data_IF_300219711945
#
_entry.id   IF_300219711945
#
_cell.length_a   1.000
_cell.length_b   1.000
_cell.length_c   1.000
_cell.angle_alpha   90.00
_cell.angle_beta   90.00
_cell.angle_gamma   90.00
#
_symmetry.space_group_name_H-M   'P 1'
#
loop_
_entity.id
_entity.type
_entity.pdbx_description
1 polymer ?
#
# COMPACT_ATOMS: atom_id res chain seq x y z
N UNK A 1 24.27 -10.00 -4.01
CA UNK A 1 23.18 -11.42 -4.95
C UNK A 1 22.44 -11.94 -3.06
N UNK A 2 23.34 -12.73 -2.33
CA UNK A 2 22.68 -13.35 -1.56
C UNK A 2 22.02 -12.26 -0.47
N UNK A 3 21.82 -10.96 -0.19
CA UNK A 3 21.28 -10.11 0.77
C UNK A 3 19.55 -9.89 -0.12
N UNK A 4 19.81 -9.90 -1.26
CA UNK A 4 18.91 -9.57 -1.89
C UNK A 4 17.77 -10.71 -1.73
N UNK A 5 18.10 -11.59 -2.51
CA UNK A 5 17.30 -12.77 -2.26
C UNK A 5 16.60 -13.26 -0.69
N UNK A 6 17.12 -12.44 0.38
CA UNK A 6 17.14 -12.85 1.89
C UNK A 6 16.34 -11.55 1.95
N UNK A 7 16.22 -10.44 1.86
CA UNK A 7 15.28 -9.76 1.57
C UNK A 7 13.71 -9.45 0.26
N UNK A 8 14.01 -10.31 -0.84
CA UNK A 8 12.59 -10.61 -1.48
C UNK A 8 12.12 -11.45 -0.95
N UNK A 9 12.96 -12.63 -0.38
CA UNK A 9 11.66 -13.59 0.38
C UNK A 9 11.39 -12.56 1.85
N UNK A 10 12.04 -11.83 2.35
CA UNK A 10 11.28 -10.85 3.56
C UNK A 10 10.00 -10.59 3.20
N UNK A 11 10.18 -9.91 2.02
CA UNK A 11 8.57 -9.21 1.66
C UNK A 11 7.36 -9.82 0.92
N UNK A 12 8.33 -11.00 0.13
CA UNK A 12 7.36 -12.09 -0.27
C UNK A 12 6.79 -12.58 1.25
N UNK A 13 7.74 -13.14 2.48
CA UNK A 13 6.40 -13.56 3.09
C UNK A 13 5.49 -12.52 3.96
N UNK A 14 5.96 -11.29 4.19
CA UNK A 14 5.29 -10.31 4.63
C UNK A 14 4.12 -10.17 3.78
N UNK A 15 4.22 -9.97 2.86
CA UNK A 15 2.92 -9.70 1.59
C UNK A 15 1.59 -11.28 1.66
N UNK A 16 2.32 -12.21 2.01
CA UNK A 16 1.55 -13.55 1.86
C UNK A 16 1.11 -13.46 3.11
N UNK A 17 1.69 -13.50 4.33
CA UNK A 17 1.39 -13.23 5.40
C UNK A 17 -0.33 -11.95 5.63
N UNK A 18 0.33 -10.52 5.10
CA UNK A 18 -0.31 -9.56 5.04
C UNK A 18 -1.50 -9.99 4.78
N UNK A 19 -1.21 -10.86 3.36
CA UNK A 19 -2.78 -11.09 2.58
C UNK A 19 -3.85 -12.62 3.30
N UNK A 20 -2.83 -12.98 3.79
CA UNK A 20 -3.60 -14.29 4.36
C UNK A 20 -4.85 -13.74 5.38
N UNK A 21 -4.02 -13.01 6.42
CA UNK A 21 -4.73 -12.58 7.26
C UNK A 21 -5.66 -11.29 7.52
N UNK A 22 -5.50 -11.04 6.32
CA UNK A 22 -6.45 -9.54 6.17
C UNK A 22 -7.59 -10.39 5.37
N UNK A 23 -7.62 -11.79 4.99
CA UNK A 23 -8.71 -12.51 4.31
C UNK A 23 -9.92 -12.65 5.46
N UNK A 24 -11.41 -12.80 4.53
CA UNK A 24 -12.65 -13.17 5.43
C UNK A 24 -12.22 -14.46 5.99
N UNK A 25 -11.78 -15.08 5.58
CA UNK A 25 -11.77 -16.87 5.30
C UNK A 25 -10.83 -16.86 7.00
N UNK A 26 -9.85 -16.06 6.89
CA UNK A 26 -9.00 -16.15 8.56
C UNK A 26 -9.31 -15.54 9.44
N UNK A 27 -10.13 -13.98 9.04
CA UNK A 27 -11.30 -13.36 10.09
C UNK A 27 -12.65 -14.41 10.65
N UNK A 28 -12.95 -15.62 9.71
CA UNK A 28 -14.40 -16.44 10.10
C UNK A 28 -13.00 -17.52 10.70
N UNK A 29 -12.18 -17.70 10.65
CA UNK A 29 -11.65 -18.83 11.59
C UNK A 29 -11.08 -18.43 12.46
N UNK A 30 -10.82 -17.57 13.16
CA UNK A 30 -10.43 -16.82 14.26
C UNK A 30 -11.91 -16.51 15.21
N UNK A 31 -12.73 -16.59 14.55
CA UNK A 31 -14.03 -14.93 15.56
C UNK A 31 -14.21 -16.38 16.34
N UNK A 32 -14.62 -17.69 16.25
CA UNK A 32 -14.79 -18.61 17.09
C UNK A 32 -13.96 -18.40 18.46
N UNK A 33 -12.54 -18.35 18.10
CA UNK A 33 -11.42 -18.24 19.33
C UNK A 33 -11.81 -17.44 20.10
N UNK A 34 -11.84 -15.97 19.59
CA UNK A 34 -11.72 -14.80 19.87
C UNK A 34 -13.23 -14.02 20.65
N UNK A 35 -13.95 -14.74 19.92
CA UNK A 35 -15.34 -14.42 21.23
C UNK A 35 -15.72 -12.84 20.75
N UNK A 36 -15.97 -12.20 22.16
CA UNK A 36 -16.17 -10.73 22.29
C UNK A 36 -14.79 -9.92 21.36
N UNK A 37 -13.59 -10.40 21.60
CA UNK A 37 -12.39 -9.78 21.46
C UNK A 37 -11.71 -9.59 19.87
N UNK A 38 -13.11 -10.55 18.96
CA UNK A 38 -13.27 -10.10 17.47
C UNK A 38 -13.36 -8.61 16.70
N UNK A 39 -13.86 -7.95 17.64
CA UNK A 39 -14.03 -6.95 17.64
C UNK A 39 -12.28 -6.05 17.28
N UNK A 40 -11.38 -6.08 18.16
CA UNK A 40 -10.42 -5.73 17.95
C UNK A 40 -9.16 -6.29 16.89
N UNK A 41 -9.80 -7.03 16.54
CA UNK A 41 -8.86 -8.01 15.19
C UNK A 41 -8.43 -7.04 14.42
N UNK A 42 -9.10 -5.74 13.62
CA UNK A 42 -8.06 -4.81 13.09
C UNK A 42 -7.25 -4.27 13.35
N UNK A 43 -7.51 -3.70 14.58
CA UNK A 43 -6.63 -2.81 15.15
C UNK A 43 -4.70 -3.74 15.73
N UNK A 44 -5.59 -5.10 16.28
CA UNK A 44 -4.44 -6.30 16.70
C UNK A 44 -3.27 -6.46 15.20
N UNK A 45 -4.17 -6.42 14.09
CA UNK A 45 -3.53 -6.72 12.96
C UNK A 45 -2.66 -5.49 12.07
N UNK A 46 -3.03 -4.28 12.23
CA UNK A 46 -3.01 -3.33 11.83
C UNK A 46 -0.88 -2.99 12.63
N UNK A 47 -1.14 -3.45 14.06
CA UNK A 47 -0.17 -3.11 15.27
C UNK A 47 0.86 -4.21 14.78
N UNK A 48 0.53 -5.56 14.34
CA UNK A 48 1.27 -6.81 14.19
C UNK A 48 1.82 -6.28 13.11
N UNK A 49 1.16 -6.34 12.05
CA UNK A 49 1.64 -5.59 10.46
C UNK A 49 2.86 -4.74 10.85
N UNK A 50 2.68 -3.46 11.65
CA UNK A 50 3.56 -2.56 11.48
C UNK A 50 4.48 -2.70 12.22
N UNK A 51 4.86 -3.62 13.10
CA UNK A 51 5.78 -4.26 14.15
C UNK A 51 6.46 -5.56 12.90
N UNK A 52 5.93 -6.09 12.33
CA UNK A 52 6.68 -6.79 11.43
C UNK A 52 7.39 -6.14 10.15
N UNK A 53 6.97 -5.03 10.07
CA UNK A 53 7.98 -4.41 9.01
C UNK A 53 9.58 -3.94 9.97
N UNK A 54 9.45 -3.68 10.88
CA UNK A 54 10.81 -3.25 12.01
C UNK A 54 12.01 -4.03 11.40
N UNK A 55 11.79 -5.62 11.20
CA UNK A 55 12.86 -6.02 11.29
C UNK A 55 13.39 -6.28 9.54
N UNK A 56 12.14 -6.03 8.80
CA UNK A 56 12.73 -5.37 6.84
C UNK A 56 13.30 -4.77 7.12
N UNK A 57 13.26 -3.51 7.50
CA UNK A 57 13.15 -2.68 7.37
C UNK A 57 15.01 -2.35 8.07
N UNK A 58 15.21 -3.12 9.44
CA UNK A 58 16.12 -3.11 9.71
C UNK A 58 17.26 -3.72 8.82
N UNK A 59 16.93 -5.07 8.38
CA UNK A 59 17.66 -5.53 7.57
C UNK A 59 18.27 -4.78 6.10
N UNK A 60 17.01 -4.26 5.39
CA UNK A 60 17.12 -3.11 4.23
C UNK A 60 18.19 -2.11 4.54
N UNK A 61 18.21 -1.53 5.99
CA UNK A 61 19.81 -0.89 6.14
C UNK A 61 20.83 -1.27 6.61
N UNK A 62 21.08 -1.87 7.13
CA UNK A 62 22.46 -2.78 7.47
C UNK A 62 22.61 -4.14 6.64
N UNK A 63 22.12 -5.23 5.40
CA UNK A 63 22.67 -5.83 5.20
C UNK A 63 23.39 -5.36 3.72
N UNK A 64 24.75 -6.37 3.55
CA UNK A 64 25.50 -5.53 2.51
C UNK A 64 24.39 -5.66 0.89
N UNK A 65 24.37 -4.36 0.49
CA UNK A 65 24.28 -4.03 -1.17
C UNK A 65 25.53 -3.44 -1.75
N UNK A 66 25.03 -4.03 -3.36
CA UNK A 66 25.77 -3.39 -4.30
C UNK A 66 24.87 -2.19 -5.14
N UNK A 67 26.15 -0.87 -5.40
CA UNK A 67 26.04 -0.11 -6.08
C UNK A 67 25.12 -0.35 -7.56
N UNK A 68 24.13 0.01 -7.80
CA UNK A 68 23.89 0.21 -9.09
C UNK A 68 23.86 1.12 -10.06
N UNK A 69 23.25 2.05 -9.03
CA UNK A 69 23.27 3.66 -9.62
C UNK A 69 24.48 4.69 -8.92
N UNK A 70 24.97 5.57 -9.48
CA UNK A 70 26.46 6.18 -8.99
C UNK A 70 26.02 7.47 -8.45
N UNK A 71 26.37 7.31 -7.06
CA UNK A 71 25.54 8.74 -6.19
C UNK A 71 25.98 10.22 -6.79
N UNK A 72 25.25 10.91 -7.72
CA UNK A 72 25.31 11.84 -8.07
C UNK A 72 24.23 12.88 -7.46
N UNK A 73 24.52 14.25 -8.09
CA UNK A 73 23.82 15.28 -7.47
C UNK A 73 22.33 15.03 -8.42
N UNK A 74 21.88 14.84 -9.63
CA UNK A 74 21.15 14.04 -10.14
C UNK A 74 20.47 13.69 -9.62
N UNK A 75 21.11 12.40 -9.37
CA UNK A 75 20.02 11.15 -9.06
C UNK A 75 19.43 11.61 -7.25
N UNK A 76 20.26 12.36 -6.44
CA UNK A 76 19.67 12.50 -5.01
C UNK A 76 18.59 13.80 -5.23
N UNK A 77 18.47 14.57 -6.22
CA UNK A 77 17.40 15.32 -6.37
C UNK A 77 16.31 14.97 -7.10
N UNK A 78 16.68 13.79 -7.88
CA UNK A 78 15.55 13.49 -8.62
C UNK A 78 14.52 12.26 -7.89
N UNK A 79 15.44 11.69 -7.27
CA UNK A 79 14.92 10.53 -5.92
C UNK A 79 14.70 11.34 -4.54
N UNK A 80 15.18 12.12 -4.00
CA UNK A 80 14.27 13.31 -3.20
C UNK A 80 13.25 14.36 -3.54
N UNK A 81 13.13 14.17 -4.74
CA UNK A 81 11.72 15.24 -5.21
C UNK A 81 10.75 13.65 -5.47
N UNK A 82 11.09 12.41 -6.01
CA UNK A 82 10.49 11.81 -5.94
C UNK A 82 9.69 11.05 -4.60
N UNK A 83 10.65 10.94 -3.40
CA UNK A 83 10.49 11.03 -2.11
C UNK A 83 9.53 11.95 -1.25
N UNK A 84 9.50 13.04 -1.54
CA UNK A 84 8.98 14.29 -0.95
C UNK A 84 7.45 13.96 -1.80
N UNK A 85 7.41 14.29 -3.17
CA UNK A 85 5.92 14.17 -3.59
C UNK A 85 5.15 12.80 -3.41
N UNK A 86 5.81 11.72 -3.38
CA UNK A 86 5.10 10.47 -2.82
C UNK A 86 4.47 10.31 -1.53
N UNK A 87 5.29 11.13 -0.40
CA UNK A 87 4.88 11.30 0.72
C UNK A 87 3.89 12.72 1.22
N UNK A 88 3.71 13.69 0.03
CA UNK A 88 2.94 14.37 -0.02
C UNK A 88 1.81 13.10 -0.15
N UNK A 89 1.88 12.81 -1.52
CA UNK A 89 0.64 12.19 -2.00
C UNK A 89 0.16 11.35 -1.14
N UNK A 90 1.02 10.76 -0.52
CA UNK A 90 0.49 9.48 0.74
C UNK A 90 -0.31 10.00 1.69
N UNK A 91 0.32 11.01 1.99
CA UNK A 91 -0.66 12.01 2.95
C UNK A 91 -1.99 12.74 2.73
N UNK A 92 -2.07 13.05 1.77
CA UNK A 92 -3.14 13.92 0.87
C UNK A 92 -4.29 12.70 0.60
N UNK A 93 -3.77 11.55 0.41
CA UNK A 93 -4.59 10.20 0.05
C UNK A 93 -5.28 9.94 1.42
N UNK A 94 -4.28 9.79 2.52
CA UNK A 94 -4.61 9.36 3.75
C UNK A 94 -6.19 9.98 4.17
N UNK A 95 -6.05 11.49 4.39
CA UNK A 95 -7.21 12.55 4.75
C UNK A 95 -8.43 11.96 4.16
N UNK A 96 -8.69 11.20 2.71
CA UNK A 96 -9.92 10.45 2.69
C UNK A 96 -10.37 9.37 3.45
N UNK A 97 -9.18 8.96 3.90
CA UNK A 97 -9.85 7.59 5.08
C UNK A 97 -9.91 8.11 6.00
N UNK A 98 -11.35 6.95 6.20
CA UNK A 98 -11.71 7.50 7.98
C UNK A 98 -11.22 6.69 8.72
N UNK A 99 -9.86 7.28 10.07
CA UNK A 99 -9.28 6.97 10.34
C UNK A 99 -9.55 5.75 11.28
N UNK A 100 -10.55 6.24 11.90
CA UNK A 100 -11.56 5.16 12.77
C UNK A 100 -11.75 3.42 12.14
N UNK A 101 -12.25 3.82 10.70
CA UNK A 101 -12.30 2.82 9.88
C UNK A 101 -11.21 1.97 9.59
N UNK A 102 -10.13 3.09 9.38
CA UNK A 102 -8.76 2.17 8.71
C UNK A 102 -8.47 1.53 10.03
N UNK A 103 -8.34 1.77 10.92
CA UNK A 103 -8.11 0.95 12.35
C UNK A 103 -9.02 0.29 13.19
N UNK A 104 -10.46 0.57 12.92
CA UNK A 104 -11.27 -1.02 13.58
C UNK A 104 -11.69 -0.61 14.43
N UNK A 105 -11.93 0.73 14.75
CA UNK A 105 -12.28 1.65 16.18
C UNK A 105 -13.77 1.94 15.96
N UNK A 106 -13.58 2.00 14.65
CA UNK A 106 -15.70 2.30 14.41
C UNK A 106 -16.44 1.33 14.48
N UNK A 107 -16.29 -0.15 15.03
CA UNK A 107 -16.88 -1.37 15.71
C UNK A 107 -17.23 -1.25 17.03
N UNK A 108 -16.18 -0.31 17.61
CA UNK A 108 -16.30 -0.13 18.89
C UNK A 108 -17.56 0.93 19.42
N UNK A 109 -17.54 2.15 18.21
CA UNK A 109 -18.37 2.76 18.32
C UNK A 109 -19.91 2.38 17.98
N UNK A 110 -19.81 1.13 17.62
CA UNK A 110 -21.30 0.53 17.19
C UNK A 110 -21.89 1.21 15.89
N UNK A 111 -21.24 1.41 14.94
CA UNK A 111 -21.72 2.51 13.71
C UNK A 111 -21.64 0.98 12.61
N UNK A 112 -23.12 0.85 12.31
CA UNK A 112 -23.29 -0.23 10.58
C UNK A 112 -23.04 1.30 9.62
N UNK A 113 -22.30 1.81 9.15
CA UNK A 113 -22.26 2.70 8.13
C UNK A 113 -22.18 1.73 6.85
N UNK A 114 -23.66 1.97 6.21
CA UNK A 114 -23.45 1.34 5.01
C UNK A 114 -22.34 1.75 3.55
N UNK A 115 -21.63 1.01 3.12
CA UNK A 115 -20.38 1.18 2.75
C UNK A 115 -21.20 2.14 1.56
N UNK A 116 -20.48 3.50 1.19
CA UNK A 116 -20.76 4.64 0.09
C UNK A 116 -19.44 4.50 -0.43
N UNK A 117 -19.51 4.40 -1.84
CA UNK A 117 -18.49 4.57 -2.76
C UNK A 117 -18.02 6.25 -2.47
N UNK A 118 -17.07 6.68 -2.31
CA UNK A 118 -16.57 7.76 -1.87
C UNK A 118 -15.51 8.14 -3.55
N UNK A 119 -16.03 9.31 -4.43
CA UNK A 119 -14.60 9.68 -4.69
C UNK A 119 -14.56 11.25 -4.79
N UNK A 120 -13.62 11.44 -4.19
CA UNK A 120 -13.08 13.08 -4.22
C UNK A 120 -12.05 13.25 -5.15
N UNK A 121 -11.72 14.69 -5.12
CA UNK A 121 -10.29 15.04 -6.04
C UNK A 121 -9.75 13.99 -6.29
N UNK A 122 -8.66 13.39 -5.32
CA UNK A 122 -7.44 12.87 -5.68
C UNK A 122 -8.15 10.93 -6.26
N UNK A 123 -9.42 10.66 -5.88
CA UNK A 123 -9.60 9.66 -6.43
C UNK A 123 -10.47 9.86 -8.00
N UNK A 124 -10.34 11.34 -8.28
CA UNK A 124 -11.24 11.61 -9.68
C UNK A 124 -10.15 11.63 -10.57
N UNK A 125 -8.92 11.48 -10.22
CA UNK A 125 -8.01 11.84 -11.42
C UNK A 125 -6.97 10.79 -11.30
N UNK A 126 -6.64 10.19 -10.31
CA UNK A 126 -6.17 7.96 -10.20
C UNK A 126 -7.15 7.40 -9.07
N UNK A 127 -7.55 5.84 -9.51
CA UNK A 127 -8.34 5.60 -8.42
C UNK A 127 -7.34 4.72 -7.41
N UNK A 128 -6.28 4.65 -7.03
CA UNK A 128 -5.48 4.15 -5.94
C UNK A 128 -4.55 5.60 -5.61
N UNK A 129 -4.72 6.67 -5.35
CA UNK A 129 -3.77 8.03 -5.09
C UNK A 129 -2.47 7.62 -3.76
N UNK A 130 -3.40 6.87 -2.85
CA UNK A 130 -2.29 6.33 -1.67
C UNK A 130 -1.32 5.25 -2.23
N UNK A 131 -1.52 4.30 -3.07
CA UNK A 131 -0.95 3.49 -3.68
C UNK A 131 0.07 4.05 -4.73
N UNK A 132 -0.43 5.24 -5.70
CA UNK A 132 0.86 6.18 -6.34
C UNK A 132 1.23 6.30 -5.56
N UNK A 133 1.05 7.43 -4.61
CA UNK A 133 1.99 7.71 -3.90
C UNK A 133 3.23 6.86 -3.11
N UNK A 134 2.86 5.69 -2.37
CA UNK A 134 3.73 4.70 -2.00
C UNK A 134 4.49 4.39 -3.37
N UNK A 135 4.27 4.04 -4.23
CA UNK A 135 5.14 3.44 -5.19
C UNK A 135 6.22 4.90 -5.81
N UNK A 136 5.63 5.85 -5.87
CA UNK A 136 6.83 6.93 -6.06
C UNK A 136 7.58 7.31 -5.38
N UNK A 137 7.31 7.00 -3.85
CA UNK A 137 8.13 6.80 -2.64
C UNK A 137 9.10 6.24 -2.95
N UNK A 138 8.55 4.78 -2.77
CA UNK A 138 10.02 3.88 -3.07
C UNK A 138 11.11 3.38 -3.98
N UNK A 139 10.03 4.03 -4.91
CA UNK A 139 10.95 4.18 -6.71
C UNK A 139 11.71 5.58 -6.49
N UNK A 140 11.62 6.26 -5.96
CA UNK A 140 12.56 7.54 -5.03
C UNK A 140 13.26 7.21 -4.47
N UNK A 141 13.13 5.97 -3.26
CA UNK A 141 14.29 5.91 -2.47
C UNK A 141 14.99 5.15 -3.55
N UNK A 142 15.45 4.31 -4.13
CA UNK A 142 16.35 3.39 -5.34
C UNK A 142 16.67 4.71 -5.83
N UNK A 143 15.86 5.21 -6.75
CA UNK A 143 16.73 6.98 -7.18
C UNK A 143 17.91 7.63 -6.37
N UNK A 144 17.50 7.71 -5.25
CA UNK A 144 18.32 8.36 -4.07
C UNK A 144 19.59 7.62 -3.56
N UNK A 145 19.45 6.62 -3.52
CA UNK A 145 20.19 5.63 -2.74
C UNK A 145 20.82 4.85 -3.62
N UNK A 146 20.28 4.63 -4.61
CA UNK A 146 21.28 4.15 -5.93
C UNK A 146 21.15 2.44 -5.79
N UNK A 147 21.35 1.83 -4.46
CA UNK A 147 21.61 0.25 -4.07
C UNK A 147 20.53 -0.89 -4.74
N UNK A 148 20.98 -1.98 -4.53
CA UNK A 148 20.42 -3.38 -5.31
C UNK A 148 19.58 -3.69 -4.10
N UNK A 149 19.56 -3.27 -2.73
CA UNK A 149 18.13 -3.59 -1.82
C UNK A 149 17.34 -2.98 -2.16
N UNK A 150 17.58 -1.33 -2.39
CA UNK A 150 15.99 -0.63 -2.44
C UNK A 150 15.17 -0.83 -4.15
N UNK A 151 16.51 -1.40 -4.76
CA UNK A 151 15.50 -2.19 -6.38
C UNK A 151 14.63 -2.96 -6.03
N UNK A 152 15.25 -3.90 -5.01
CA UNK A 152 14.32 -5.18 -4.42
C UNK A 152 13.46 -4.84 -3.97
N UNK A 153 13.53 -3.91 -3.15
CA UNK A 153 12.24 -2.76 -2.25
C UNK A 153 11.22 -2.35 -3.20
N UNK A 154 11.55 -1.36 -3.78
CA UNK A 154 10.60 -0.97 -5.24
C UNK A 154 10.21 -2.02 -6.23
N UNK A 155 10.68 -3.10 -6.41
CA UNK A 155 10.13 -4.01 -7.25
C UNK A 155 8.80 -5.19 -6.37
N UNK A 156 9.78 -5.48 -5.48
CA UNK A 156 8.84 -6.12 -4.12
C UNK A 156 6.83 -5.73 -3.76
N UNK A 157 7.11 -4.17 -4.08
CA UNK A 157 6.02 -3.40 -3.18
C UNK A 157 5.58 -3.04 -4.22
N UNK A 158 5.89 -3.33 -5.65
CA UNK A 158 5.14 -2.75 -6.90
C UNK A 158 4.14 -3.64 -6.96
N UNK A 159 5.09 -5.16 -7.14
CA UNK A 159 4.20 -6.26 -7.42
C UNK A 159 3.15 -6.92 -6.63
N UNK A 160 3.49 -6.23 -5.61
CA UNK A 160 2.17 -6.64 -4.02
C UNK A 160 1.24 -5.63 -4.06
N UNK A 161 1.69 -4.31 -4.34
CA UNK A 161 0.84 -3.31 -4.90
C UNK A 161 -0.21 -3.45 -5.93
N UNK A 162 0.27 -4.28 -6.73
CA UNK A 162 -0.75 -4.78 -8.15
C UNK A 162 -1.32 -5.51 -7.98
N UNK A 163 -0.76 -6.47 -7.21
CA UNK A 163 -1.77 -8.06 -6.64
C UNK A 163 -2.98 -7.36 -5.74
N UNK A 164 -2.54 -6.27 -4.72
CA UNK A 164 -3.51 -5.74 -3.61
C UNK A 164 -4.83 -5.24 -4.52
N UNK A 165 -4.11 -4.12 -5.65
CA UNK A 165 -5.16 -3.39 -6.17
C UNK A 165 -6.25 -3.94 -7.30
N UNK A 166 -6.10 -5.90 -7.50
CA UNK A 166 -6.58 -6.42 -8.44
C UNK A 166 -7.23 -6.87 -7.53
N UNK A 167 -7.06 -7.40 -6.21
CA UNK A 167 -8.78 -8.39 -5.20
C UNK A 167 -9.39 -6.91 -4.81
N UNK A 168 -8.49 -5.56 -4.97
CA UNK A 168 -9.37 -4.45 -4.18
C UNK A 168 -10.75 -4.19 -4.96
N UNK A 169 -10.15 -4.03 -6.46
CA UNK A 169 -10.88 -3.82 -7.23
C UNK A 169 -12.20 -4.22 -7.71
N UNK A 170 -11.85 -6.28 -7.76
CA UNK A 170 -12.22 -7.52 -7.38
C UNK A 170 -13.66 -7.00 -6.34
N UNK A 171 -13.33 -6.64 -5.11
CA UNK A 171 -14.07 -6.29 -4.06
C UNK A 171 -15.21 -5.32 -4.12
N UNK A 172 -14.48 -3.83 -4.51
CA UNK A 172 -15.43 -2.42 -5.30
C UNK A 172 -16.32 -3.00 -6.36
N UNK A 173 -16.22 -4.28 -7.34
CA UNK A 173 -17.14 -4.18 -8.28
C UNK A 173 -18.42 -5.30 -7.83
N UNK A 174 -17.99 -6.27 -6.67
CA UNK A 174 -18.85 -6.65 -6.02
C UNK A 174 -19.97 -5.85 -4.75
N UNK A 175 -19.55 -5.03 -4.10
CA UNK A 175 -19.97 -4.25 -3.16
C UNK A 175 -20.85 -2.98 -4.07
N UNK A 176 -20.27 -2.85 -5.05
CA UNK A 176 -20.82 -1.18 -5.85
C UNK A 176 -21.25 -1.91 -7.41
N UNK A 177 -21.20 -3.01 -7.55
CA UNK A 177 -21.50 -3.26 -9.18
C UNK A 177 -21.39 -2.14 -10.06
N UNK A 178 -22.30 -1.96 -10.78
CA UNK A 178 -21.91 -1.18 -12.37
C UNK A 178 -21.69 0.43 -11.69
N UNK A 179 -21.90 1.02 -10.40
CA UNK A 179 -21.15 2.23 -10.43
C UNK A 179 -19.88 2.27 -10.60
N UNK A 180 -19.15 1.32 -9.61
CA UNK A 180 -17.96 1.27 -9.45
C UNK A 180 -17.31 0.52 -11.23
N UNK A 181 -17.34 0.03 -12.42
CA UNK A 181 -17.69 -0.39 -13.24
C UNK A 181 -17.49 0.98 -14.63
N UNK A 182 -18.35 2.14 -14.36
CA UNK A 182 -18.34 2.78 -14.80
C UNK A 182 -17.21 3.96 -14.63
N UNK A 183 -17.03 3.71 -12.85
CA UNK A 183 -15.80 4.64 -12.64
C UNK A 183 -14.68 3.78 -12.72
N UNK A 184 -14.12 2.84 -13.21
CA UNK A 184 -13.16 2.31 -13.42
C UNK A 184 -12.48 2.60 -15.04
N UNK A 185 -13.31 2.71 -15.94
CA UNK A 185 -13.31 2.89 -17.33
C UNK A 185 -13.53 4.82 -17.56
N UNK A 186 -13.52 5.60 -16.52
CA UNK A 186 -13.72 6.91 -16.37
C UNK A 186 -12.04 6.96 -15.81
N UNK A 187 -12.08 6.71 -14.43
CA UNK A 187 -10.25 7.11 -14.00
C UNK A 187 -9.60 6.12 -14.19
N UNK A 188 -8.41 6.81 -14.58
CA UNK A 188 -7.38 5.45 -14.86
C UNK A 188 -6.80 4.86 -13.25
N UNK A 189 -6.26 3.74 -12.78
CA UNK A 189 -5.79 3.07 -11.86
C UNK A 189 -4.91 3.83 -11.54
N UNK A 190 -3.59 4.03 -12.13
CA UNK A 190 -2.24 4.36 -11.23
C UNK A 190 -1.91 5.81 -12.27
N UNK A 191 -1.25 5.58 -13.42
CA UNK A 191 -0.82 6.84 -13.97
C UNK A 191 -2.18 7.90 -14.34
N UNK A 192 -2.55 8.98 -14.62
CA UNK A 192 -2.88 9.71 -14.79
C UNK A 192 -3.07 10.21 -16.19
N UNK A 193 -4.25 9.66 -16.19
CA UNK A 193 -4.71 10.85 -17.90
C UNK A 193 -3.75 12.11 -18.30
N UNK A 194 -2.93 12.20 -19.09
CA UNK A 194 -2.66 14.00 -19.30
C UNK A 194 -3.93 14.15 -20.10
N UNK A 195 -4.45 14.92 -19.20
CA UNK A 195 -6.00 15.46 -20.29
C UNK A 195 -5.11 16.28 -21.61
N UNK A 196 -5.90 16.17 -22.66
CA UNK A 196 -5.78 16.63 -23.65
C UNK A 196 -6.53 18.08 -23.20
N UNK A 197 -6.02 19.14 -23.24
CA UNK A 197 -6.78 20.02 -22.68
C UNK A 197 -8.24 20.64 -23.59
N UNK A 198 -8.97 20.54 -23.74
CA UNK A 198 -10.00 20.73 -24.00
C UNK A 198 -11.08 22.09 -23.16
#
# INVERSE_FOLDING_TARGET
>A
MKSEIILMALWLSYGLLHTLTASESFKNLLKPILGRFSIYYRLGYNIVFVVLLIPIIKYQLKAPSEILLEKSIMNQILGGLMMGSGIFLGFSALKQYDLSEFLGTDALKGSSKKPVLRIDELSSIVRHPLYLGILIFVWGTFGFFGTSLYLVTAISLTFYIRIGIYFEEKKLVKEFGKKYEKYQKEVPMLIPRLSDGK
#
